data_IF_030567078558
#
_entry.id   IF_030567078558
#
_cell.length_a   1.000
_cell.length_b   1.000
_cell.length_c   1.000
_cell.angle_alpha   90.00
_cell.angle_beta   90.00
_cell.angle_gamma   90.00
#
_symmetry.space_group_name_H-M   'P 1'
#
loop_
_entity.id
_entity.type
_entity.pdbx_description
1 polymer ?
#
# COMPACT_ATOMS: atom_id res chain seq x y z
N UNK A 1 4.50 -24.92 -13.72
CA UNK A 1 3.65 -24.83 -12.65
C UNK A 1 3.41 -23.66 -12.60
N UNK A 2 2.37 -22.94 -12.68
CA UNK A 2 1.96 -21.49 -12.22
C UNK A 2 1.67 -21.47 -10.59
N UNK A 3 2.46 -21.29 -9.99
CA UNK A 3 1.66 -20.82 -8.46
C UNK A 3 1.24 -19.73 -8.80
N UNK A 4 -0.06 -19.89 -9.11
CA UNK A 4 -0.88 -18.49 -8.61
C UNK A 4 -0.17 -17.50 -7.56
N UNK A 5 0.69 -16.66 -7.45
CA UNK A 5 1.68 -16.10 -6.36
C UNK A 5 0.79 -14.80 -5.94
N UNK A 6 -0.23 -14.99 -4.81
CA UNK A 6 -1.14 -14.68 -4.26
C UNK A 6 -0.34 -13.93 -2.73
N UNK A 7 1.15 -13.32 -3.39
CA UNK A 7 1.99 -13.19 -2.36
C UNK A 7 1.10 -11.63 -2.18
N UNK A 8 1.12 -12.07 -0.81
CA UNK A 8 0.50 -10.63 0.14
C UNK A 8 2.00 -10.35 0.70
N UNK A 9 2.19 -8.97 0.86
CA UNK A 9 3.47 -8.09 2.02
C UNK A 9 2.84 -7.77 2.93
N UNK A 10 3.05 -7.41 4.13
CA UNK A 10 2.49 -6.83 5.22
C UNK A 10 3.49 -6.03 5.76
N UNK A 11 3.22 -4.59 6.06
CA UNK A 11 4.17 -3.79 6.36
C UNK A 11 2.87 -3.29 7.62
N UNK A 12 3.79 -3.44 8.72
CA UNK A 12 2.97 -2.65 10.19
C UNK A 12 3.53 -1.75 10.37
N UNK A 13 3.16 -0.27 11.03
CA UNK A 13 4.44 0.79 11.43
C UNK A 13 3.19 1.03 12.49
N UNK A 14 3.76 2.12 13.61
CA UNK A 14 3.78 1.98 14.64
C UNK A 14 2.85 3.75 14.55
N UNK A 15 1.85 3.91 15.16
CA UNK A 15 1.28 5.57 15.02
C UNK A 15 1.91 6.53 15.47
N UNK A 16 2.47 6.63 14.46
CA UNK A 16 3.90 7.86 14.51
C UNK A 16 3.81 8.46 13.07
N UNK A 17 3.97 10.16 12.96
CA UNK A 17 3.95 10.42 11.83
C UNK A 17 5.40 10.41 10.91
N UNK A 18 5.97 10.33 12.11
CA UNK A 18 7.43 9.94 11.35
C UNK A 18 7.71 8.65 10.51
N UNK A 19 6.55 7.47 10.42
CA UNK A 19 7.08 6.00 9.78
C UNK A 19 5.75 6.37 8.63
N UNK A 20 4.69 7.16 8.41
CA UNK A 20 3.70 7.03 7.79
C UNK A 20 4.51 7.13 6.19
N UNK A 21 5.12 7.64 5.95
CA UNK A 21 5.60 7.62 4.33
C UNK A 21 6.39 6.27 4.32
N UNK A 22 6.49 5.62 5.31
CA UNK A 22 7.19 3.62 4.77
C UNK A 22 6.08 3.12 4.31
N UNK A 23 4.63 3.95 4.53
CA UNK A 23 3.53 3.07 3.69
C UNK A 23 3.63 2.88 2.05
N UNK A 24 3.76 4.26 2.10
CA UNK A 24 4.98 4.63 0.27
C UNK A 24 5.42 3.82 0.05
N UNK A 25 6.90 3.62 0.54
CA UNK A 25 8.09 3.55 0.26
C UNK A 25 7.89 2.37 0.37
N UNK A 26 7.26 1.39 1.17
CA UNK A 26 6.99 0.56 0.55
C UNK A 26 6.45 -0.26 -0.87
N UNK A 27 5.16 0.57 -0.99
CA UNK A 27 4.55 0.69 -2.34
C UNK A 27 5.55 0.58 -3.40
N UNK A 28 6.58 1.89 -3.13
CA UNK A 28 7.16 1.96 -4.26
C UNK A 28 8.37 1.30 -4.67
N UNK A 29 9.04 0.63 -3.83
CA UNK A 29 9.98 -0.56 -3.51
C UNK A 29 9.30 -2.04 -4.18
N UNK A 30 7.78 -2.43 -4.29
CA UNK A 30 7.12 -3.71 -4.65
C UNK A 30 6.75 -2.83 -6.14
N UNK A 31 6.42 -1.75 -6.31
CA UNK A 31 6.12 -1.28 -7.74
C UNK A 31 7.61 -1.34 -9.08
N UNK A 32 8.83 -0.59 -7.99
CA UNK A 32 10.41 -1.04 -8.92
C UNK A 32 10.37 -2.66 -8.86
N UNK A 33 10.33 -3.72 -7.84
CA UNK A 33 10.76 -5.10 -7.94
C UNK A 33 9.74 -5.78 -9.23
N UNK A 34 8.73 -5.56 -9.39
CA UNK A 34 7.64 -5.67 -10.33
C UNK A 34 8.08 -5.27 -11.73
N UNK A 35 8.80 -3.98 -12.05
CA UNK A 35 9.40 -3.64 -12.87
C UNK A 35 7.74 -2.60 -13.65
N UNK A 36 7.06 -1.99 -12.65
CA UNK A 36 5.91 -1.20 -13.34
C UNK A 36 6.34 -0.02 -12.82
N UNK A 37 6.36 1.12 -13.87
CA UNK A 37 6.38 2.43 -13.67
C UNK A 37 5.69 3.31 -12.89
N UNK A 38 6.64 3.81 -12.17
CA UNK A 38 5.54 4.86 -11.17
C UNK A 38 4.91 6.17 -11.48
N UNK A 39 5.48 6.58 -12.38
CA UNK A 39 4.90 7.91 -13.09
C UNK A 39 3.24 7.56 -13.30
N UNK A 40 2.98 6.70 -14.29
CA UNK A 40 1.37 6.31 -14.02
C UNK A 40 0.71 5.93 -12.91
N UNK A 41 1.18 6.09 -11.65
CA UNK A 41 1.03 5.33 -10.77
C UNK A 41 0.75 6.99 -9.92
N UNK A 42 1.32 8.30 -9.96
CA UNK A 42 1.33 9.37 -8.94
C UNK A 42 0.00 9.63 -8.11
N UNK A 43 -0.58 9.65 -8.65
CA UNK A 43 -2.29 9.92 -8.28
C UNK A 43 -2.50 8.48 -7.36
N UNK A 44 -2.46 7.43 -7.60
CA UNK A 44 -2.84 6.29 -7.06
C UNK A 44 -1.65 6.48 -5.73
N UNK A 45 -0.34 6.59 -5.41
CA UNK A 45 0.31 6.90 -4.60
C UNK A 45 0.29 7.95 -3.96
N UNK A 46 -0.49 8.82 -4.18
CA UNK A 46 -0.91 9.97 -3.08
C UNK A 46 -2.15 9.58 -2.39
N UNK A 47 -3.01 8.96 -3.24
CA UNK A 47 -4.14 8.53 -2.48
C UNK A 47 -4.14 7.79 -1.43
N UNK A 48 -3.38 6.93 -1.85
CA UNK A 48 -2.56 6.28 -0.34
C UNK A 48 -1.92 6.68 0.69
N UNK A 49 -1.53 7.73 0.23
CA UNK A 49 -0.68 8.15 1.73
C UNK A 49 -1.57 9.41 2.11
N UNK A 50 -2.63 9.87 1.83
CA UNK A 50 -3.44 10.31 2.27
C UNK A 50 -4.30 9.69 3.33
N UNK A 51 -4.59 8.77 2.70
CA UNK A 51 -5.32 7.49 3.47
C UNK A 51 -4.81 7.53 4.55
N UNK A 52 -3.34 7.11 4.01
CA UNK A 52 -2.07 6.96 5.74
C UNK A 52 -2.73 7.91 6.67
N UNK A 53 -2.12 9.03 6.02
CA UNK A 53 -2.45 10.33 6.85
C UNK A 53 -3.51 10.37 7.69
N UNK A 54 -4.71 10.71 7.12
CA UNK A 54 -6.39 9.89 7.97
C UNK A 54 -6.05 9.18 8.90
N UNK A 55 -5.52 8.13 8.71
CA UNK A 55 -5.13 6.71 9.52
C UNK A 55 -4.70 6.94 10.96
N UNK A 56 -3.24 8.03 10.45
CA UNK A 56 -2.46 8.46 11.66
C UNK A 56 -2.51 9.42 12.76
N UNK A 57 -4.14 9.67 12.44
CA UNK A 57 -4.89 11.03 13.50
C UNK A 57 -5.92 10.07 14.68
N UNK A 58 -5.92 8.25 14.44
CA UNK A 58 -6.77 7.36 15.13
C UNK A 58 -5.86 7.36 16.37
N UNK A 59 -4.50 7.17 16.47
CA UNK A 59 -3.45 7.19 18.24
C UNK A 59 -3.56 5.19 17.48
N UNK A 60 -3.74 4.44 16.58
CA UNK A 60 -3.49 3.12 16.45
C UNK A 60 -2.39 2.83 15.13
N UNK A 61 -1.71 1.48 15.85
CA UNK A 61 -0.79 1.14 14.52
C UNK A 61 -1.77 1.05 13.32
N UNK A 62 -0.89 0.98 12.18
CA UNK A 62 -1.72 1.00 10.76
C UNK A 62 -0.60 0.03 10.22
N UNK A 63 -1.63 -1.44 9.64
CA UNK A 63 -1.44 -2.55 9.15
C UNK A 63 -1.49 -2.38 7.35
N UNK A 64 -0.79 -2.19 6.32
CA UNK A 64 -0.89 -2.18 5.05
C UNK A 64 -0.61 -4.15 4.61
N UNK A 65 -1.23 -3.90 3.58
CA UNK A 65 -1.52 -5.08 2.82
C UNK A 65 -1.04 -4.93 1.33
N UNK A 66 -0.42 -5.28 1.04
CA UNK A 66 0.07 -5.17 -0.93
C UNK A 66 -0.17 -6.46 -1.25
N UNK A 67 -0.71 -6.25 -2.11
CA UNK A 67 -0.49 -7.34 -3.65
C UNK A 67 -0.34 -7.07 -4.83
N UNK A 68 0.36 -7.41 -5.50
CA UNK A 68 0.41 -7.10 -7.25
C UNK A 68 0.42 -8.40 -7.66
N UNK A 69 -0.75 -8.20 -8.25
CA UNK A 69 -0.87 -9.59 -9.27
C UNK A 69 -1.40 -9.33 -10.97
N UNK A 70 -1.02 -9.90 -12.16
CA UNK A 70 -1.68 -9.61 -13.21
C UNK A 70 -2.10 -8.65 -13.19
N UNK A 71 -1.66 -7.61 -13.83
CA UNK A 71 -1.77 -6.01 -14.07
C UNK A 71 -2.84 -5.22 -13.67
N UNK A 72 -2.76 -5.88 -11.60
CA UNK A 72 -3.60 -5.22 -10.58
C UNK A 72 -2.70 -4.81 -9.60
N UNK A 73 -2.81 -3.62 -8.90
CA UNK A 73 -2.47 -3.05 -7.85
C UNK A 73 -3.57 -3.47 -6.35
N UNK A 74 -3.17 -4.01 -5.42
CA UNK A 74 -3.96 -3.83 -4.50
C UNK A 74 -3.30 -3.30 -3.00
N UNK A 75 -4.12 -2.36 -2.56
CA UNK A 75 -3.41 -1.84 -1.08
C UNK A 75 -4.75 -1.63 -0.11
N UNK A 76 -4.81 -2.68 0.69
CA UNK A 76 -5.34 -2.74 2.55
C UNK A 76 -4.93 -1.98 3.42
N UNK A 77 -5.60 -1.41 3.88
CA UNK A 77 -5.31 -0.45 5.28
C UNK A 77 -5.91 -0.69 6.21
N UNK A 78 -5.44 -1.28 7.30
CA UNK A 78 -5.95 -1.68 8.20
C UNK A 78 -5.38 -0.70 9.66
N UNK A 79 -6.61 -0.05 10.56
CA UNK A 79 -5.83 1.14 11.49
C UNK A 79 -7.56 0.72 12.60
N UNK A 80 -6.91 -0.10 13.38
CA UNK A 80 -8.17 -0.45 14.91
C UNK A 80 -9.28 -1.31 13.58
N UNK A 81 -10.37 -1.06 13.86
CA UNK A 81 -11.76 -0.67 13.09
C UNK A 81 -12.19 -0.78 11.92
N UNK A 82 -10.88 0.25 11.40
CA UNK A 82 -11.09 1.26 10.19
C UNK A 82 -10.24 0.35 8.98
N UNK A 83 -10.83 0.29 8.12
CA UNK A 83 -10.46 -0.23 6.96
C UNK A 83 -10.32 0.97 5.51
N UNK A 84 -9.22 1.06 5.15
CA UNK A 84 -9.34 1.92 3.78
C UNK A 84 -8.94 0.70 2.59
N UNK A 85 -9.76 0.64 1.15
CA UNK A 85 -9.17 -0.10 -0.03
C UNK A 85 -8.90 0.98 -1.09
N UNK A 86 -7.05 0.34 -1.76
CA UNK A 86 -6.89 0.63 -3.12
C UNK A 86 -6.79 0.14 -3.56
N UNK A 87 -6.48 0.29 -5.14
CA UNK A 87 -7.12 -0.39 -6.27
C UNK A 87 -6.54 0.31 -7.76
N UNK A 88 -5.73 -0.14 -8.44
CA UNK A 88 -5.17 0.56 -9.78
C UNK A 88 -4.74 -0.45 -10.73
N UNK A 89 -5.20 -0.56 -11.83
CA UNK A 89 -4.68 -1.31 -12.98
C UNK A 89 -3.04 -0.72 -13.70
N UNK A 90 -2.21 -1.73 -13.91
CA UNK A 90 -1.29 -1.42 -14.55
C UNK A 90 -1.22 -1.83 -16.27
N UNK A 91 -0.78 -1.17 -17.17
CA UNK A 91 -0.65 -2.39 -18.58
C UNK A 91 0.98 -2.74 -18.78
#
# INVERSE_FOLDING_TARGET
MNKNNQDVIMVKIPNSSSFTHLIRVGLTTLLRIHRISSDDLETFTNSVQKGVDELSQTGRDIVAYYKIDEGLIVIDLKCGGKKLHFSSSFS
#
